data_IF_147842116695
#
_entry.id   IF_147842116695
#
_cell.length_a   1.000
_cell.length_b   1.000
_cell.length_c   1.000
_cell.angle_alpha   90.00
_cell.angle_beta   90.00
_cell.angle_gamma   90.00
#
_symmetry.space_group_name_H-M   'P 1'
#
loop_
_entity.id
_entity.type
_entity.pdbx_description
1 polymer ?
#
# COMPACT_ATOMS: atom_id res chain seq x y z
N UNK A 1 31.07 -0.60 19.88
CA UNK A 1 30.53 -1.54 20.08
C UNK A 1 29.12 -0.71 19.77
N UNK A 2 28.56 -0.63 18.37
CA UNK A 2 27.37 0.44 18.07
C UNK A 2 26.26 -0.35 17.84
N UNK A 3 24.87 -0.14 18.29
CA UNK A 3 23.77 -1.17 17.81
C UNK A 3 23.33 -0.46 16.56
N UNK A 4 23.76 -1.00 15.36
CA UNK A 4 22.48 -0.46 13.78
C UNK A 4 21.04 -0.48 14.32
N UNK A 5 20.40 0.10 13.91
CA UNK A 5 19.22 0.28 13.92
C UNK A 5 18.48 -0.40 12.61
N UNK A 6 18.00 -1.37 12.74
CA UNK A 6 17.08 -2.56 11.65
C UNK A 6 16.17 -1.67 10.72
N UNK A 7 16.46 -1.22 9.81
CA UNK A 7 14.68 -0.91 9.46
C UNK A 7 13.73 -1.57 9.04
N UNK A 8 12.41 -0.93 9.33
CA UNK A 8 11.42 -1.83 9.31
C UNK A 8 10.94 -2.61 8.27
N UNK A 9 10.58 -3.36 8.66
CA UNK A 9 10.00 -4.51 7.43
C UNK A 9 8.52 -3.90 6.96
N UNK A 10 7.83 -4.29 6.35
CA UNK A 10 6.49 -3.86 5.67
C UNK A 10 5.64 -4.62 6.79
N UNK A 11 5.48 -3.55 8.27
CA UNK A 11 4.42 -4.55 9.27
C UNK A 11 3.28 -4.64 9.30
N UNK A 12 2.79 -4.18 8.15
CA UNK A 12 0.87 -3.96 8.00
C UNK A 12 0.50 -6.07 7.55
N UNK A 13 1.22 -6.25 6.47
CA UNK A 13 1.18 -7.98 6.27
C UNK A 13 1.19 -8.82 7.73
N UNK A 14 2.25 -8.14 8.58
CA UNK A 14 3.12 -9.65 9.37
C UNK A 14 2.00 -9.18 10.95
N UNK A 15 1.38 -7.96 11.51
CA UNK A 15 0.77 -7.75 12.52
C UNK A 15 -0.88 -8.29 12.59
N UNK A 16 -1.06 -8.23 11.89
CA UNK A 16 -2.90 -8.81 11.54
C UNK A 16 -2.61 -10.57 11.33
N UNK A 17 -2.05 -10.78 11.88
CA UNK A 17 -2.29 -12.55 11.76
C UNK A 17 -2.12 -13.61 13.17
N UNK A 18 -1.49 -12.45 14.23
CA UNK A 18 -0.48 -13.12 15.46
C UNK A 18 -1.33 -12.11 16.39
N UNK A 19 -2.04 -12.15 17.09
CA UNK A 19 -2.28 -11.86 18.42
C UNK A 19 -3.91 -12.31 19.76
N UNK A 20 -3.77 -12.62 20.49
CA UNK A 20 -4.70 -12.34 21.49
C UNK A 20 -4.63 -11.54 22.43
N UNK A 21 -5.34 -11.17 23.36
CA UNK A 21 -4.81 -9.88 24.42
C UNK A 21 -4.87 -10.53 25.79
N UNK A 22 -3.45 -10.10 26.06
CA UNK A 22 -3.74 -10.38 27.38
C UNK A 22 -3.83 -8.84 28.39
N UNK A 23 -4.94 -9.23 29.72
CA UNK A 23 -5.28 -7.96 30.49
C UNK A 23 -4.31 -7.63 31.82
N UNK A 24 -4.36 -6.59 31.98
CA UNK A 24 -4.14 -5.77 33.18
C UNK A 24 -4.52 -4.41 33.22
N UNK A 25 -5.00 -3.86 34.18
CA UNK A 25 -5.85 -2.85 34.83
C UNK A 25 -5.16 -1.34 35.10
N UNK A 26 -5.56 -0.26 34.96
CA UNK A 26 -6.17 0.35 35.88
C UNK A 26 -6.96 1.41 35.76
N UNK A 27 -7.90 1.99 36.08
CA UNK A 27 -8.43 3.33 36.12
C UNK A 27 -8.35 4.35 37.42
N UNK A 28 -8.69 5.44 37.87
CA UNK A 28 -9.38 6.52 36.94
C UNK A 28 -8.42 8.00 37.43
N UNK A 29 -9.25 9.16 37.01
CA UNK A 29 -10.29 10.45 37.32
C UNK A 29 -10.16 10.94 36.71
N UNK A 30 -10.87 12.21 37.33
CA UNK A 30 -11.95 13.30 35.84
C UNK A 30 -12.58 14.43 36.58
N UNK A 31 -12.16 15.44 35.13
CA UNK A 31 -12.73 16.48 35.76
C UNK A 31 -12.24 18.06 36.29
N UNK A 32 -12.41 18.95 36.05
CA UNK A 32 -13.43 19.85 34.98
C UNK A 32 -12.69 21.46 34.19
N UNK A 33 -13.36 22.57 34.01
CA UNK A 33 -13.29 23.01 32.63
C UNK A 33 -13.26 24.61 32.84
N UNK A 34 -13.08 25.04 31.41
CA UNK A 34 -13.48 26.72 31.26
C UNK A 34 -12.50 27.93 31.93
N UNK A 35 -12.45 29.00 31.29
CA UNK A 35 -13.24 29.73 30.01
C UNK A 35 -12.02 30.60 28.65
N UNK A 36 -12.89 30.66 28.22
CA UNK A 36 -12.32 31.59 26.97
C UNK A 36 -12.40 33.08 27.34
N UNK A 37 -11.44 34.39 26.47
CA UNK A 37 -12.50 35.02 26.40
C UNK A 37 -11.57 36.33 25.17
N UNK A 38 -12.43 36.92 24.32
CA UNK A 38 -12.35 37.12 22.74
C UNK A 38 -11.12 37.83 22.16
N UNK A 39 -10.90 38.30 21.33
CA UNK A 39 -9.75 39.31 20.83
C UNK A 39 -10.52 39.61 19.28
N UNK A 40 -11.08 41.09 19.05
CA UNK A 40 -10.96 41.49 18.11
C UNK A 40 -10.80 41.17 16.32
N UNK A 41 -11.91 41.54 15.92
CA UNK A 41 -11.71 41.08 14.02
C UNK A 41 -11.15 42.33 13.47
N UNK A 42 -10.45 42.32 12.37
CA UNK A 42 -10.10 43.73 12.26
C UNK A 42 -10.50 43.17 10.31
N UNK A 43 -11.73 43.46 9.58
CA UNK A 43 -11.89 43.12 8.19
C UNK A 43 -11.05 43.65 7.17
N UNK A 44 -10.14 42.69 6.98
CA UNK A 44 -8.89 43.01 5.46
C UNK A 44 -10.19 42.23 5.07
N UNK A 45 -10.10 42.77 3.42
CA UNK A 45 -10.78 42.23 2.18
C UNK A 45 -9.52 41.03 1.78
N UNK A 46 -10.19 40.37 2.34
CA UNK A 46 -9.41 38.67 1.66
C UNK A 46 -9.68 38.42 0.48
N UNK A 47 -8.15 38.77 -0.29
CA UNK A 47 -8.44 37.85 -1.17
C UNK A 47 -8.40 36.42 -1.02
N UNK A 48 -9.86 35.95 -1.36
CA UNK A 48 -9.78 34.52 -1.34
C UNK A 48 -8.96 33.06 -2.24
N UNK A 49 -8.31 33.05 -2.18
CA UNK A 49 -7.06 32.47 -2.49
C UNK A 49 -7.35 30.76 -2.55
N UNK A 50 -7.62 30.40 -4.17
CA UNK A 50 -8.06 29.08 -4.28
C UNK A 50 -7.46 28.06 -3.50
N UNK A 51 -8.08 27.57 -2.73
CA UNK A 51 -7.79 26.26 -1.48
C UNK A 51 -7.64 24.67 -2.17
N UNK A 52 -6.40 24.68 -2.78
CA UNK A 52 -6.34 23.02 -3.12
C UNK A 52 -6.29 22.05 -2.17
N UNK A 53 -7.26 20.94 -2.13
CA UNK A 53 -6.78 19.40 -1.18
C UNK A 53 -6.00 18.64 -1.79
N UNK A 54 -5.05 18.44 -1.46
CA UNK A 54 -4.23 16.85 -2.02
C UNK A 54 -4.86 16.32 -1.06
N UNK A 55 -5.20 15.28 -1.25
CA UNK A 55 -6.11 13.82 -0.44
C UNK A 55 -5.46 12.89 -1.31
N UNK A 56 -4.32 11.81 0.09
CA UNK A 56 -3.82 10.46 -0.59
C UNK A 56 -4.19 9.45 0.15
N UNK A 57 -4.14 8.62 -0.66
CA UNK A 57 -5.34 7.02 0.72
C UNK A 57 -3.47 5.88 0.14
N UNK A 58 -3.46 5.32 1.57
CA UNK A 58 -2.66 4.34 0.86
C UNK A 58 -3.40 3.36 -0.08
N UNK A 59 -3.16 2.09 -0.35
CA UNK A 59 -4.01 1.01 -1.16
C UNK A 59 -4.23 -0.45 -0.68
N UNK A 60 -3.49 -0.90 0.23
CA UNK A 60 -3.96 -1.99 0.64
C UNK A 60 -4.00 -2.63 2.41
N UNK A 61 -4.90 -3.32 2.28
CA UNK A 61 -5.83 -2.48 3.65
C UNK A 61 -6.73 -1.58 3.63
N UNK A 62 -6.36 -0.48 2.51
CA UNK A 62 -7.44 0.83 2.41
C UNK A 62 -7.93 0.77 1.61
N UNK A 63 -7.91 0.64 0.59
CA UNK A 63 -8.54 0.50 -0.80
C UNK A 63 -8.74 -0.54 -1.19
N UNK A 64 -7.73 -1.86 -1.26
CA UNK A 64 -8.15 -2.91 -1.46
C UNK A 64 -7.54 -3.96 -0.85
N UNK A 65 -8.29 -5.46 -0.28
CA UNK A 65 -7.11 -6.50 0.08
C UNK A 65 -7.32 -7.77 -0.70
N UNK A 66 -6.95 -8.21 0.04
CA UNK A 66 -6.28 -9.99 -0.92
C UNK A 66 -8.08 -10.43 -0.93
N UNK A 67 -8.66 -11.20 -1.81
CA UNK A 67 -9.51 -11.93 -1.86
C UNK A 67 -9.82 -13.60 -2.85
N UNK A 68 -9.67 -14.50 -2.21
CA UNK A 68 -9.48 -14.90 -0.58
C UNK A 68 -7.97 -14.57 0.06
N UNK A 69 -8.07 -14.46 0.88
CA UNK A 69 -6.38 -14.57 1.34
C UNK A 69 -5.51 -14.54 1.03
N UNK A 70 -4.08 -14.05 0.42
CA UNK A 70 -2.94 -14.41 0.11
C UNK A 70 -2.53 -16.32 0.23
N UNK A 71 -2.48 -16.39 1.41
CA UNK A 71 -2.15 -17.98 1.72
C UNK A 71 -2.99 -19.02 1.35
N UNK A 72 -4.49 -18.97 0.78
CA UNK A 72 -5.58 -19.55 0.40
C UNK A 72 -5.18 -19.85 -1.29
N UNK A 73 -5.37 -18.30 -1.58
CA UNK A 73 -4.79 -18.24 -3.30
C UNK A 73 -3.28 -18.78 -3.70
N UNK A 74 -2.42 -18.89 -2.80
CA UNK A 74 -0.87 -19.50 -3.23
C UNK A 74 -1.45 -21.28 -2.94
N UNK A 75 -2.27 -21.72 -1.82
CA UNK A 75 -2.47 -23.09 -2.30
C UNK A 75 -2.93 -23.60 -3.07
N UNK A 76 -4.58 -22.43 -4.04
CA UNK A 76 -5.75 -22.84 -5.01
C UNK A 76 -4.48 -23.02 -6.24
N UNK A 77 -3.64 -21.68 -5.97
CA UNK A 77 -2.61 -21.87 -7.67
C UNK A 77 -1.59 -23.22 -7.25
N UNK A 78 -1.07 -23.77 -6.66
CA UNK A 78 -0.53 -24.79 -6.25
C UNK A 78 -1.21 -26.06 -6.54
N UNK A 79 -2.65 -26.31 -6.24
CA UNK A 79 -3.51 -27.35 -6.65
C UNK A 79 -3.46 -27.22 -8.14
N UNK A 80 -3.99 -26.01 -8.79
CA UNK A 80 -4.14 -25.98 -9.87
C UNK A 80 -2.77 -26.50 -11.10
N UNK A 81 -1.60 -26.38 -10.55
CA UNK A 81 -0.45 -26.84 -10.81
C UNK A 81 -0.32 -28.35 -10.85
N UNK A 82 -0.94 -29.00 -9.84
CA UNK A 82 -0.67 -30.37 -9.55
C UNK A 82 -0.31 -30.83 -8.16
N UNK A 83 0.51 -29.16 -7.58
CA UNK A 83 0.79 -29.98 -6.40
C UNK A 83 0.00 -30.14 -5.35
N UNK A 84 0.20 -31.62 -4.17
CA UNK A 84 -0.45 -32.18 -3.82
C UNK A 84 -0.93 -31.19 -2.57
N UNK A 85 -2.64 -31.33 -2.43
CA UNK A 85 -3.20 -31.02 -1.16
C UNK A 85 -3.07 -31.16 -0.19
N UNK A 86 -2.32 -32.25 0.17
CA UNK A 86 -1.65 -33.17 1.92
C UNK A 86 -0.49 -32.21 2.35
N UNK A 87 0.30 -31.50 1.13
CA UNK A 87 1.25 -31.17 1.42
C UNK A 87 0.84 -28.95 1.68
N UNK A 88 0.56 -28.62 0.67
CA UNK A 88 -0.03 -27.49 0.71
C UNK A 88 -1.32 -27.17 0.99
N UNK A 89 -1.38 -26.53 1.99
CA UNK A 89 -2.48 -25.73 2.67
C UNK A 89 -2.08 -24.89 2.94
N UNK A 90 -3.02 -23.93 3.21
CA UNK A 90 -2.98 -22.47 3.41
C UNK A 90 -2.14 -21.84 5.12
N UNK A 91 -2.45 -22.54 5.95
CA UNK A 91 -1.80 -22.45 7.24
C UNK A 91 -0.32 -23.01 6.93
N UNK A 92 0.46 -24.07 6.05
CA UNK A 92 1.61 -24.54 6.16
C UNK A 92 2.44 -23.00 4.91
N UNK A 93 1.35 -22.68 3.81
CA UNK A 93 1.84 -21.84 3.05
C UNK A 93 2.52 -20.46 4.20
N UNK A 94 0.87 -20.40 5.02
CA UNK A 94 1.13 -19.09 5.85
C UNK A 94 2.50 -18.92 6.86
N UNK A 95 3.10 -20.24 7.41
CA UNK A 95 3.87 -20.51 8.08
C UNK A 95 5.24 -20.09 7.29
N UNK A 96 5.37 -20.55 6.22
CA UNK A 96 6.73 -20.57 5.26
C UNK A 96 6.58 -19.08 4.72
N UNK A 97 5.70 -18.72 4.27
CA UNK A 97 5.67 -17.18 4.28
C UNK A 97 6.69 -15.94 4.68
N UNK A 98 6.50 -16.89 5.99
CA UNK A 98 6.80 -15.25 6.99
C UNK A 98 8.40 -15.34 6.74
N UNK A 99 8.82 -16.44 7.39
CA UNK A 99 10.33 -16.21 7.48
C UNK A 99 11.17 -15.92 6.32
N UNK A 100 10.87 -16.68 5.09
CA UNK A 100 10.82 -16.45 3.75
C UNK A 100 10.60 -14.51 3.35
N UNK A 101 9.45 -13.90 3.55
CA UNK A 101 9.02 -12.68 3.20
C UNK A 101 10.43 -11.81 4.25
N UNK A 102 10.58 -12.44 5.67
CA UNK A 102 11.43 -11.44 6.32
C UNK A 102 12.72 -11.68 5.88
N UNK A 103 13.43 -12.22 5.64
CA UNK A 103 14.60 -12.64 5.09
C UNK A 103 14.44 -11.86 3.69
N UNK A 104 13.86 -11.66 2.60
CA UNK A 104 14.05 -11.19 0.81
C UNK A 104 13.85 -9.50 1.91
N UNK A 105 12.95 -9.37 2.19
CA UNK A 105 12.91 -7.55 2.56
C UNK A 105 14.25 -7.13 3.85
N UNK A 106 15.10 -8.39 4.36
CA UNK A 106 16.22 -7.81 5.10
C UNK A 106 17.58 -7.93 3.42
N UNK A 107 17.68 -9.14 2.76
CA UNK A 107 18.64 -8.77 1.91
C UNK A 107 18.37 -8.13 0.61
N UNK A 108 16.96 -7.50 0.17
CA UNK A 108 16.48 -6.86 -0.78
C UNK A 108 15.20 -5.68 -0.01
N UNK A 109 15.89 -4.93 0.53
CA UNK A 109 15.08 -3.50 0.85
C UNK A 109 14.32 -2.92 -0.52
N UNK A 110 12.92 -2.64 0.03
CA UNK A 110 12.05 -1.56 -1.16
C UNK A 110 12.08 -2.87 -2.60
N UNK A 111 11.88 -3.75 -2.11
CA UNK A 111 11.82 -4.73 -3.85
C UNK A 111 13.14 -4.78 -4.50
N UNK A 112 14.07 -4.27 -3.93
CA UNK A 112 16.18 -4.39 -4.47
C UNK A 112 15.94 -3.67 -5.05
N UNK A 113 15.60 -1.96 -4.72
CA UNK A 113 15.76 -1.09 -5.99
C UNK A 113 16.79 -0.64 -6.18
N UNK A 114 17.77 -0.60 -4.93
CA UNK A 114 19.17 -0.14 -5.21
C UNK A 114 20.13 -0.99 -5.91
N UNK A 115 19.67 -2.62 -6.33
CA UNK A 115 20.23 -3.44 -6.74
C UNK A 115 20.04 -3.32 -8.31
N UNK A 116 18.83 -2.70 -8.77
CA UNK A 116 17.95 -2.73 -9.88
C UNK A 116 18.92 -1.23 -10.42
N UNK A 117 19.29 -0.13 -9.51
CA UNK A 117 19.55 0.73 -9.86
C UNK A 117 21.03 0.46 -10.36
N UNK A 118 21.70 -0.77 -9.99
CA UNK A 118 23.08 -0.80 -10.02
C UNK A 118 23.21 -1.95 -11.03
N UNK A 119 21.76 -2.53 -11.96
CA UNK A 119 21.58 -3.24 -13.06
C UNK A 119 21.83 -4.72 -12.50
N UNK A 120 22.11 -5.11 -11.54
CA UNK A 120 22.50 -6.56 -10.52
C UNK A 120 21.34 -7.07 -9.83
N UNK A 121 20.05 -6.45 -10.14
CA UNK A 121 18.61 -7.90 -9.41
C UNK A 121 17.73 -7.21 -10.55
N UNK A 122 16.75 -7.71 -11.09
CA UNK A 122 15.34 -7.49 -11.69
C UNK A 122 13.99 -6.98 -11.23
N UNK A 123 14.41 -6.31 -9.87
CA UNK A 123 13.09 -5.92 -9.07
C UNK A 123 12.32 -6.92 -8.67
N UNK A 124 11.04 -5.36 -8.80
CA UNK A 124 9.92 -6.15 -8.30
C UNK A 124 9.35 -7.39 -8.42
N UNK A 125 9.17 -7.74 -9.77
CA UNK A 125 9.06 -9.20 -10.52
C UNK A 125 10.48 -10.42 -9.78
N UNK A 126 11.54 -10.41 -10.22
CA UNK A 126 11.98 -11.21 -9.26
C UNK A 126 11.89 -11.49 -7.91
N UNK A 127 12.00 -10.32 -7.16
CA UNK A 127 11.95 -10.09 -5.23
C UNK A 127 10.67 -11.42 -5.16
N UNK A 128 9.47 -10.99 -5.78
CA UNK A 128 8.36 -11.73 -5.62
C UNK A 128 8.44 -12.97 -6.05
N UNK A 129 9.06 -13.45 -6.97
CA UNK A 129 9.15 -14.61 -7.62
C UNK A 129 10.10 -16.00 -6.51
N UNK A 130 11.40 -15.09 -6.05
CA UNK A 130 12.00 -15.66 -5.32
C UNK A 130 11.52 -15.62 -3.69
N UNK A 131 10.36 -14.99 -3.42
CA UNK A 131 9.46 -15.04 -2.31
C UNK A 131 8.80 -16.61 -2.34
N UNK A 132 7.93 -16.75 -3.57
CA UNK A 132 7.38 -17.50 -3.90
C UNK A 132 7.68 -18.63 -4.09
N UNK A 133 9.09 -18.85 -4.53
CA UNK A 133 9.93 -19.75 -4.96
C UNK A 133 9.81 -20.72 -3.46
N UNK A 134 10.82 -20.17 -2.48
CA UNK A 134 11.38 -19.55 -1.47
C UNK A 134 10.29 -21.07 -0.47
N UNK A 135 8.89 -19.89 -0.26
CA UNK A 135 7.83 -19.88 0.39
C UNK A 135 7.44 -21.91 0.13
N UNK A 136 7.11 -22.20 -1.09
CA UNK A 136 6.94 -23.79 -1.79
C UNK A 136 8.03 -24.41 -1.52
N UNK A 137 9.41 -24.23 -1.81
CA UNK A 137 10.15 -24.78 -1.23
C UNK A 137 10.63 -25.42 0.14
N UNK A 138 10.26 -24.30 1.10
CA UNK A 138 9.93 -24.86 2.49
C UNK A 138 9.16 -25.91 2.75
N UNK A 139 7.49 -25.41 1.88
CA UNK A 139 6.56 -26.25 2.37
C UNK A 139 6.81 -27.93 1.79
N UNK A 140 7.36 -27.88 0.81
CA UNK A 140 7.73 -29.14 0.07
C UNK A 140 8.47 -29.93 0.84
N UNK A 141 9.78 -29.33 0.97
CA UNK A 141 10.91 -29.68 2.11
C UNK A 141 10.11 -30.15 3.28
N UNK A 142 9.61 -29.54 4.11
CA UNK A 142 8.64 -29.60 5.22
C UNK A 142 7.77 -31.15 5.06
N UNK A 143 7.03 -31.34 4.14
CA UNK A 143 6.28 -32.48 3.71
C UNK A 143 7.13 -33.76 4.10
N UNK A 144 8.06 -33.77 3.03
CA UNK A 144 8.92 -34.80 1.91
C UNK A 144 9.44 -35.57 3.66
N UNK A 145 10.05 -34.32 4.41
CA UNK A 145 11.22 -34.87 5.44
C UNK A 145 10.13 -35.39 6.01
N UNK A 146 8.53 -34.86 6.60
CA UNK A 146 8.31 -35.71 7.53
C UNK A 146 7.57 -36.99 7.21
N UNK A 147 7.39 -37.32 5.94
CA UNK A 147 6.56 -38.78 5.43
C UNK A 147 7.97 -39.75 5.17
N UNK A 148 9.17 -39.13 4.82
CA UNK A 148 10.05 -40.02 4.69
C UNK A 148 10.73 -40.34 6.33
N UNK A 149 10.31 -39.62 7.15
CA UNK A 149 10.80 -40.21 8.63
C UNK A 149 9.81 -41.29 8.95
N UNK A 150 8.92 -41.34 8.54
CA UNK A 150 7.85 -42.07 8.62
C UNK A 150 7.73 -43.37 7.54
N UNK A 151 8.40 -44.10 6.59
CA UNK A 151 9.28 -44.91 5.95
C UNK A 151 10.29 -45.76 6.32
N UNK A 152 11.08 -44.88 6.47
CA UNK A 152 12.44 -45.77 6.54
C UNK A 152 13.04 -45.69 8.21
N UNK A 153 13.18 -46.29 9.24
CA UNK A 153 14.34 -46.48 10.15
C UNK A 153 15.97 -46.42 9.62
N UNK A 154 16.37 -46.88 9.15
CA UNK A 154 17.15 -47.75 8.33
C UNK A 154 18.08 -47.14 6.96
N UNK A 155 18.36 -45.69 6.40
CA UNK A 155 18.99 -45.44 5.80
C UNK A 155 19.79 -43.43 5.83
N UNK A 156 20.74 -43.96 6.21
CA UNK A 156 21.83 -42.41 6.78
C UNK A 156 22.29 -42.09 5.27
N UNK A 157 21.65 -41.57 4.41
CA UNK A 157 22.81 -40.63 3.21
C UNK A 157 21.92 -39.50 2.58
N UNK A 158 22.03 -38.54 2.91
CA UNK A 158 22.25 -37.78 1.96
C UNK A 158 22.36 -35.99 2.12
N UNK A 159 23.31 -35.70 2.17
CA UNK A 159 23.14 -34.21 2.76
C UNK A 159 22.84 -33.33 1.17
N UNK A 160 21.98 -33.69 0.54
CA UNK A 160 21.51 -32.90 -0.81
C UNK A 160 20.51 -31.81 0.00
N UNK A 161 20.70 -30.55 -0.30
CA UNK A 161 19.11 -29.59 -0.66
C UNK A 161 18.81 -29.66 -1.82
N UNK A 162 18.27 -30.99 -2.21
CA UNK A 162 17.91 -30.49 -3.91
C UNK A 162 16.60 -29.78 -3.65
N UNK A 163 16.98 -28.83 -4.90
CA UNK A 163 16.26 -27.84 -4.77
C UNK A 163 15.03 -27.90 -5.50
N UNK A 164 13.91 -27.99 -4.74
CA UNK A 164 12.48 -28.66 -5.15
C UNK A 164 11.73 -27.59 -6.34
N UNK A 165 11.81 -28.40 -7.60
CA UNK A 165 11.56 -28.22 -8.58
C UNK A 165 10.09 -27.99 -8.93
N UNK A 166 9.65 -26.63 -9.18
CA UNK A 166 8.60 -26.26 -9.03
C UNK A 166 7.85 -26.60 -10.44
N UNK A 167 6.27 -26.45 -10.54
CA UNK A 167 5.68 -27.03 -11.72
C UNK A 167 5.99 -25.40 -12.53
N UNK A 168 6.04 -25.64 -14.51
CA UNK A 168 6.91 -24.49 -14.72
C UNK A 168 5.23 -23.27 -15.00
N UNK A 169 5.30 -22.33 -14.82
CA UNK A 169 4.66 -21.35 -14.77
C UNK A 169 3.35 -21.07 -13.70
N UNK A 170 3.86 -21.78 -12.50
CA UNK A 170 3.31 -21.79 -11.17
C UNK A 170 3.56 -20.03 -10.52
N UNK A 171 5.11 -19.60 -10.68
CA UNK A 171 5.73 -18.50 -10.21
C UNK A 171 4.80 -17.20 -10.94
N UNK A 172 4.48 -17.50 -12.35
CA UNK A 172 4.56 -16.47 -13.29
C UNK A 172 2.91 -15.93 -13.06
N UNK A 173 1.63 -17.25 -13.05
CA UNK A 173 0.55 -17.34 -12.59
C UNK A 173 0.15 -16.37 -11.32
N UNK A 174 1.07 -16.59 -10.77
CA UNK A 174 1.04 -15.94 -9.29
C UNK A 174 1.29 -14.69 -9.06
N UNK A 175 2.39 -14.15 -9.76
CA UNK A 175 3.05 -12.83 -10.09
C UNK A 175 1.69 -12.15 -10.70
N UNK A 176 1.52 -12.56 -11.76
CA UNK A 176 0.03 -12.31 -12.49
C UNK A 176 -1.36 -11.89 -11.94
N UNK A 177 -2.06 -13.09 -10.97
CA UNK A 177 -2.81 -12.73 -10.14
C UNK A 177 -2.64 -11.90 -9.39
N UNK A 178 -1.43 -11.36 -8.75
CA UNK A 178 -1.73 -10.45 -7.85
C UNK A 178 -0.87 -8.93 -8.80
N UNK A 179 -0.88 -8.91 -9.91
CA UNK A 179 -1.18 -7.62 -10.54
C UNK A 179 -2.76 -7.08 -10.71
N UNK A 180 -3.89 -7.79 -10.50
CA UNK A 180 -5.05 -7.40 -10.89
C UNK A 180 -5.61 -8.36 -9.82
N UNK A 181 -7.60 -7.91 -9.92
CA UNK A 181 -8.50 -7.90 -9.85
C UNK A 181 -8.67 -9.65 -9.50
N UNK A 182 -7.80 -10.43 -10.09
CA UNK A 182 -8.27 -11.66 -9.58
C UNK A 182 -7.29 -12.43 -8.29
N UNK A 183 -6.30 -10.99 -7.77
CA UNK A 183 -6.07 -11.38 -6.47
C UNK A 183 -6.97 -10.81 -5.04
N UNK A 184 -7.56 -9.36 -5.61
CA UNK A 184 -8.19 -8.34 -4.77
C UNK A 184 -9.65 -8.04 -4.70
N UNK A 185 -9.82 -7.59 -3.79
CA UNK A 185 -11.40 -6.64 -3.76
C UNK A 185 -11.35 -5.29 -3.12
N UNK A 186 -11.74 -4.40 -3.79
CA UNK A 186 -12.31 -3.25 -3.22
C UNK A 186 -12.93 -3.57 -1.76
N UNK A 187 -12.21 -2.62 -0.94
CA UNK A 187 -13.69 -2.34 0.34
C UNK A 187 -15.14 -1.56 -0.18
N UNK A 188 -15.79 -2.26 0.51
CA UNK A 188 -17.56 -1.58 -0.07
C UNK A 188 -17.61 0.11 -0.02
N UNK A 189 -16.73 0.43 0.88
CA UNK A 189 -17.29 1.93 0.66
C UNK A 189 -15.76 2.63 -0.03
N UNK A 190 -15.53 2.13 -0.97
CA UNK A 190 -14.56 2.63 -1.76
C UNK A 190 -15.11 3.41 -3.32
N UNK A 191 -16.23 2.71 -3.25
CA UNK A 191 -16.93 2.51 -4.86
C UNK A 191 -17.86 4.19 -4.24
N UNK A 192 -18.38 3.73 -3.18
CA UNK A 192 -19.07 5.60 -2.67
C UNK A 192 -18.67 6.82 -2.52
N UNK A 193 -17.30 6.29 -2.13
CA UNK A 193 -16.59 7.58 -1.53
C UNK A 193 -15.77 7.72 -3.01
N UNK A 194 -15.62 7.23 -3.89
CA UNK A 194 -14.71 7.88 -5.30
C UNK A 194 -16.19 8.29 -6.29
N UNK A 195 -17.39 7.59 -5.84
CA UNK A 195 -18.61 8.23 -6.80
C UNK A 195 -18.90 9.68 -6.09
N UNK A 196 -18.57 9.91 -4.76
CA UNK A 196 -18.42 11.29 -4.26
C UNK A 196 -17.93 12.13 -4.92
N UNK A 197 -16.52 11.59 -4.82
CA UNK A 197 -15.61 12.48 -5.15
C UNK A 197 -15.09 13.26 -6.64
N UNK A 198 -15.46 11.84 -7.09
CA UNK A 198 -15.86 12.42 -9.07
C UNK A 198 -16.81 13.32 -8.92
N UNK A 199 -17.92 12.97 -8.56
CA UNK A 199 -19.40 14.34 -8.63
C UNK A 199 -18.90 15.67 -8.38
N UNK A 200 -17.86 15.55 -7.32
CA UNK A 200 -17.27 16.68 -6.94
C UNK A 200 -16.57 17.70 -7.83
N UNK A 201 -15.38 16.62 -8.61
CA UNK A 201 -14.44 17.37 -9.37
C UNK A 201 -15.17 17.21 -11.20
N UNK A 202 -16.51 16.87 -11.13
CA UNK A 202 -16.96 17.13 -12.51
C UNK A 202 -17.91 18.02 -12.43
N UNK A 203 -18.43 18.56 -11.67
CA UNK A 203 -19.61 19.51 -11.68
C UNK A 203 -18.89 20.93 -11.11
N UNK A 204 -17.75 21.02 -11.60
CA UNK A 204 -16.90 21.95 -11.01
C UNK A 204 -17.06 22.78 -9.21
N UNK A 205 -17.44 21.43 -8.79
CA UNK A 205 -18.02 21.38 -7.16
C UNK A 205 -16.95 21.93 -6.23
N UNK A 206 -17.20 22.08 -5.06
CA UNK A 206 -16.32 22.42 -4.10
C UNK A 206 -16.48 21.51 -2.70
N UNK A 207 -15.46 20.69 -2.03
CA UNK A 207 -15.63 20.65 -1.38
C UNK A 207 -15.52 20.88 0.29
N UNK A 208 -16.38 21.36 0.64
CA UNK A 208 -15.97 22.67 1.55
C UNK A 208 -15.50 23.38 1.73
N UNK A 209 -14.38 24.14 2.14
CA UNK A 209 -13.66 25.45 1.69
C UNK A 209 -12.90 24.94 0.61
N UNK A 210 -12.90 24.08 -0.33
CA UNK A 210 -11.66 23.94 -1.51
C UNK A 210 -12.67 23.60 -2.85
N UNK A 211 -11.92 24.68 -3.85
CA UNK A 211 -12.49 24.63 -5.30
C UNK A 211 -11.38 23.59 -6.19
N UNK A 212 -10.49 23.29 -5.81
CA UNK A 212 -10.08 21.88 -6.29
C UNK A 212 -9.21 20.67 -5.18
N UNK A 213 -10.06 19.56 -5.82
CA UNK A 213 -9.38 18.46 -5.23
C UNK A 213 -8.67 17.00 -5.91
N UNK A 214 -7.45 17.37 -5.47
CA UNK A 214 -6.48 16.17 -6.43
C UNK A 214 -6.44 14.82 -5.04
N UNK A 215 -6.48 13.56 -6.40
CA UNK A 215 -6.66 12.26 -5.21
C UNK A 215 -5.59 11.76 -5.75
N UNK A 216 -4.50 10.94 -4.60
CA UNK A 216 -3.39 10.61 -4.55
C UNK A 216 -3.46 8.96 -4.28
N UNK A 217 -2.91 8.10 -4.64
CA UNK A 217 -2.14 6.40 -3.68
C UNK A 217 -0.69 7.14 -3.63
N UNK A 218 -0.68 7.15 -1.86
CA UNK A 218 0.99 7.10 -1.59
C UNK A 218 1.04 5.37 -0.23
N UNK A 219 1.88 4.81 -1.17
CA UNK A 219 1.60 3.28 -0.55
C UNK A 219 3.45 2.64 -0.57
N UNK A 220 3.92 2.06 0.55
CA UNK A 220 5.08 0.75 0.75
C UNK A 220 4.49 -0.14 -0.53
N UNK A 221 4.32 -0.23 -1.91
CA UNK A 221 4.17 -1.21 -2.77
C UNK A 221 4.99 -1.46 -3.62
N UNK A 222 5.37 -2.10 -4.31
CA UNK A 222 5.83 -2.17 -5.79
C UNK A 222 5.21 -1.68 -6.67
N UNK A 223 4.88 -1.59 -7.94
CA UNK A 223 4.72 -0.79 -9.55
C UNK A 223 3.34 -1.23 -9.85
N UNK A 224 3.43 -2.30 -9.30
CA UNK A 224 1.43 -3.02 -9.88
C UNK A 224 0.39 -2.42 -9.17
N UNK A 225 0.24 -1.55 -8.47
CA UNK A 225 -1.07 -0.94 -7.56
C UNK A 225 -1.66 0.17 -8.71
N UNK A 226 -1.40 1.10 -9.71
CA UNK A 226 -2.34 0.92 -10.84
C UNK A 226 -2.93 0.37 -11.04
N UNK A 227 -2.21 -0.98 -11.99
CA UNK A 227 -2.93 -1.91 -13.02
C UNK A 227 -3.79 -2.64 -11.94
N UNK A 228 -3.70 -2.64 -10.53
CA UNK A 228 -4.78 -3.77 -9.66
C UNK A 228 -5.53 -2.58 -9.60
N UNK A 229 -5.36 -1.55 -9.12
CA UNK A 229 -6.75 -0.56 -9.24
C UNK A 229 -7.58 -0.10 -10.39
N UNK A 230 -6.90 -0.03 -11.60
CA UNK A 230 -7.49 -0.02 -13.15
C UNK A 230 -8.45 -0.95 -13.20
N UNK A 231 -7.48 -2.32 -12.97
CA UNK A 231 -8.26 -3.98 -13.09
C UNK A 231 -9.77 -3.85 -11.91
N UNK A 232 -9.61 -3.29 -10.96
CA UNK A 232 -10.88 -3.32 -10.13
C UNK A 232 -11.69 -2.28 -10.37
N UNK A 233 -11.52 -1.27 -11.39
CA UNK A 233 -12.44 -0.46 -11.64
C UNK A 233 -12.47 0.62 -11.70
N UNK A 234 -11.02 1.22 -10.94
CA UNK A 234 -10.88 2.85 -10.43
C UNK A 234 -10.71 3.37 -11.93
N UNK A 235 -10.65 4.47 -11.98
CA UNK A 235 -10.44 5.37 -12.89
C UNK A 235 -9.19 6.13 -12.40
N UNK A 236 -7.62 5.34 -12.79
CA UNK A 236 -6.33 5.87 -12.80
C UNK A 236 -5.33 6.60 -13.64
N UNK A 237 -5.27 7.91 -13.47
CA UNK A 237 -4.47 8.58 -14.38
C UNK A 237 -3.01 7.91 -13.97
N UNK A 238 -2.14 8.61 -14.60
CA UNK A 238 -0.33 8.18 -15.16
C UNK A 238 0.22 8.67 -14.18
N UNK A 239 0.22 9.65 -13.50
CA UNK A 239 1.25 10.61 -12.91
C UNK A 239 1.52 9.88 -11.89
N UNK A 240 2.95 9.57 -11.44
CA UNK A 240 4.15 8.74 -10.97
C UNK A 240 5.27 9.46 -10.53
N UNK A 241 5.87 8.96 -9.49
CA UNK A 241 6.84 9.20 -8.65
C UNK A 241 8.06 9.55 -9.62
N UNK A 242 8.79 10.26 -9.67
CA UNK A 242 10.21 10.75 -10.77
C UNK A 242 11.62 10.87 -9.70
N UNK A 243 11.78 10.15 -8.50
CA UNK A 243 13.04 10.52 -7.48
C UNK A 243 14.13 10.07 -8.16
N UNK A 244 14.58 10.79 -8.67
CA UNK A 244 16.29 10.33 -8.97
C UNK A 244 16.32 9.38 -10.49
N UNK A 245 15.93 8.53 -10.53
CA UNK A 245 15.68 7.41 -11.30
C UNK A 245 14.29 7.47 -12.22
N UNK A 246 13.97 7.82 -13.63
CA UNK A 246 12.55 8.00 -13.91
C UNK A 246 12.12 6.62 -13.75
N UNK A 247 10.88 6.41 -13.43
CA UNK A 247 10.02 5.39 -13.24
C UNK A 247 10.23 4.37 -14.45
N UNK A 248 10.07 5.28 -15.33
CA UNK A 248 10.49 4.51 -17.22
C UNK A 248 11.86 3.62 -17.77
N UNK A 249 12.48 3.69 -16.51
CA UNK A 249 13.92 3.02 -16.28
C UNK A 249 14.39 1.93 -15.52
N UNK A 250 13.38 1.82 -14.58
CA UNK A 250 13.09 0.61 -13.85
C UNK A 250 12.78 -0.76 -13.86
N UNK A 251 13.34 -2.01 -13.47
CA UNK A 251 12.92 -2.77 -14.40
C UNK A 251 11.47 -3.37 -12.94
N UNK A 252 10.45 -3.84 -13.10
CA UNK A 252 9.18 -4.03 -12.77
C UNK A 252 7.95 -4.94 -13.31
N UNK A 253 6.88 -4.41 -13.05
CA UNK A 253 5.60 -5.29 -13.28
C UNK A 253 5.28 -3.85 -14.85
N UNK A 254 4.98 -3.09 -14.72
CA UNK A 254 4.55 -1.88 -15.63
C UNK A 254 5.45 -1.88 -16.63
N UNK A 255 5.27 -2.70 -17.34
CA UNK A 255 5.75 -2.56 -19.51
C UNK A 255 4.97 -0.80 -19.23
N UNK A 256 5.58 0.19 -19.16
CA UNK A 256 5.37 1.19 -19.83
C UNK A 256 5.57 1.66 -21.43
N UNK A 257 4.71 1.37 -22.13
CA UNK A 257 5.38 1.56 -24.15
C UNK A 257 5.79 3.07 -23.97
N UNK A 258 7.54 2.98 -24.59
CA UNK A 258 7.99 4.02 -24.71
C UNK A 258 7.37 5.40 -26.16
N UNK A 259 6.33 5.25 -26.04
CA UNK A 259 5.60 5.46 -27.82
C UNK A 259 4.22 5.95 -27.35
N UNK A 260 3.87 6.47 -26.46
CA UNK A 260 2.58 7.30 -26.80
C UNK A 260 2.58 8.46 -26.27
N UNK A 261 3.70 9.64 -27.11
CA UNK A 261 4.06 11.01 -27.32
C UNK A 261 2.55 10.89 -28.77
N UNK A 262 1.79 10.13 -29.29
CA UNK A 262 0.38 10.29 -29.78
C UNK A 262 0.12 11.46 -29.22
N UNK A 263 -0.17 12.46 -29.98
CA UNK A 263 -0.95 13.50 -30.14
C UNK A 263 -2.65 12.74 -30.17
N UNK A 264 -3.33 12.25 -29.27
CA UNK A 264 -4.64 11.96 -29.55
C UNK A 264 -4.73 10.50 -29.83
N UNK A 265 -3.86 9.79 -28.27
CA UNK A 265 -4.85 8.61 -27.95
C UNK A 265 -6.00 8.38 -27.05
N UNK A 266 -7.22 7.82 -27.14
CA UNK A 266 -7.89 7.58 -26.28
C UNK A 266 -8.22 8.45 -24.86
N UNK A 267 -8.74 9.63 -25.00
CA UNK A 267 -9.25 10.47 -23.87
C UNK A 267 -10.32 9.71 -23.61
N UNK A 268 -9.95 9.33 -22.11
CA UNK A 268 -11.08 9.45 -21.35
C UNK A 268 -10.88 10.81 -20.66
N UNK A 269 -12.28 11.07 -21.44
CA UNK A 269 -12.69 12.82 -21.37
C UNK A 269 -13.20 13.28 -19.87
N UNK A 270 -13.20 11.93 -19.30
CA UNK A 270 -13.93 11.96 -17.50
C UNK A 270 -12.50 12.31 -16.70
N UNK A 271 -12.85 12.99 -15.32
CA UNK A 271 -12.37 12.97 -14.87
C UNK A 271 -11.90 11.61 -13.82
N UNK A 272 -10.41 11.92 -13.70
CA UNK A 272 -9.82 10.62 -12.97
C UNK A 272 -10.31 10.51 -11.48
N UNK A 273 -10.64 8.90 -10.58
CA UNK A 273 -10.88 9.14 -9.61
C UNK A 273 -9.36 8.98 -8.76
N UNK A 274 -8.68 8.44 -9.12
CA UNK A 274 -7.07 8.68 -8.73
C UNK A 274 -6.32 9.20 -9.63
N UNK A 275 -5.82 10.34 -9.45
CA UNK A 275 -5.01 11.48 -10.23
C UNK A 275 -3.32 11.63 -10.22
N UNK A 276 -2.83 10.69 -9.28
CA UNK A 276 -1.46 10.08 -9.17
C UNK A 276 -1.61 8.75 -8.51
N UNK A 277 -0.24 8.28 -8.61
CA UNK A 277 -0.05 7.24 -7.90
C UNK A 277 2.17 7.12 -7.41
N UNK A 278 2.03 7.06 -6.02
CA UNK A 278 3.25 6.97 -5.76
C UNK A 278 3.81 6.13 -5.18
N UNK A 279 4.44 4.88 -5.46
CA UNK A 279 5.00 3.81 -4.77
C UNK A 279 6.03 3.43 -4.21
N UNK A 280 6.64 3.60 -3.20
CA UNK A 280 7.94 3.39 -2.28
C UNK A 280 9.12 2.71 -3.93
N UNK A 281 8.55 1.89 -4.24
CA UNK A 281 9.69 1.13 -5.12
C UNK A 281 10.04 2.41 -6.11
N UNK A 282 8.93 3.48 -7.30
CA UNK A 282 8.98 4.12 -7.75
C UNK A 282 9.62 5.69 -7.07
N UNK A 283 9.19 5.87 -5.80
CA UNK A 283 10.02 6.75 -5.27
C UNK A 283 11.62 6.63 -4.30
N UNK A 284 11.58 5.22 -4.27
CA UNK A 284 13.31 4.96 -3.61
C UNK A 284 12.91 5.16 -2.01
N UNK A 285 11.65 6.08 -1.29
CA UNK A 285 11.74 5.78 0.05
C UNK A 285 10.18 5.45 0.64
N UNK A 286 10.04 4.80 1.30
CA UNK A 286 9.30 3.91 2.01
C UNK A 286 8.51 4.60 3.12
N UNK A 287 7.27 5.22 3.50
CA UNK A 287 7.11 5.81 4.70
C UNK A 287 7.28 4.99 5.70
N UNK A 288 7.86 5.70 6.69
CA UNK A 288 7.31 6.75 7.57
C UNK A 288 8.19 7.83 6.85
N UNK A 289 8.92 7.89 6.07
CA UNK A 289 9.84 8.69 5.15
C UNK A 289 8.96 10.30 5.02
N UNK A 290 8.94 11.23 5.58
CA UNK A 290 8.18 12.11 4.82
C UNK A 290 8.76 12.70 3.45
N UNK A 291 9.62 12.30 2.83
CA UNK A 291 10.18 12.39 1.64
C UNK A 291 9.27 11.74 0.38
N UNK A 292 8.57 11.05 1.13
CA UNK A 292 7.17 10.43 0.13
C UNK A 292 6.57 11.34 -0.33
N UNK A 293 5.98 11.68 0.92
CA UNK A 293 4.79 12.73 0.65
C UNK A 293 5.51 14.30 0.00
N UNK A 294 6.69 14.55 -0.06
CA UNK A 294 7.20 15.66 -0.79
C UNK A 294 7.19 15.39 -2.33
N UNK A 295 6.94 14.00 -2.37
CA UNK A 295 6.86 13.48 -3.78
C UNK A 295 5.61 13.75 -4.06
N UNK A 296 4.55 13.52 -3.69
CA UNK A 296 3.39 12.95 -4.22
C UNK A 296 2.82 14.59 -3.87
N UNK A 297 3.03 15.89 -3.08
CA UNK A 297 3.06 17.10 -3.24
C UNK A 297 3.75 17.67 -4.15
N UNK A 298 4.67 17.10 -4.81
CA UNK A 298 5.29 17.99 -6.20
C UNK A 298 4.89 17.39 -7.16
N UNK A 299 4.34 16.17 -7.41
CA UNK A 299 3.74 15.51 -8.41
C UNK A 299 2.11 16.13 -8.48
N UNK A 300 1.80 16.61 -7.70
CA UNK A 300 0.10 16.75 -7.35
C UNK A 300 -0.05 18.61 -8.27
N UNK A 301 1.16 19.30 -7.83
CA UNK A 301 1.37 20.54 -8.33
C UNK A 301 1.69 20.70 -9.77
N UNK A 302 2.46 19.80 -9.86
CA UNK A 302 3.29 19.39 -11.68
C UNK A 302 1.97 19.22 -12.96
N UNK A 303 0.83 18.53 -12.00
CA UNK A 303 -0.06 17.83 -12.74
C UNK A 303 -1.05 19.07 -12.78
N UNK A 304 -1.22 19.61 -11.66
CA UNK A 304 -2.26 20.50 -11.79
C UNK A 304 -1.80 22.29 -12.47
N UNK A 305 -0.59 22.57 -12.32
CA UNK A 305 -0.05 23.51 -13.00
C UNK A 305 -0.29 24.70 -11.87
N UNK A 306 -0.40 24.12 -10.86
CA UNK A 306 -0.93 25.60 -9.52
C UNK A 306 -0.02 25.69 -8.75
N UNK A 307 0.58 26.80 -9.30
CA UNK A 307 1.97 27.79 -8.51
C UNK A 307 1.19 27.75 -6.71
N UNK A 308 2.45 28.12 -6.06
CA UNK A 308 1.71 27.65 -4.40
C UNK A 308 1.25 29.40 -3.85
N UNK A 309 0.91 29.69 -4.94
CA UNK A 309 0.15 31.28 -4.73
C UNK A 309 -1.07 30.64 -4.16
N UNK A 310 -1.81 29.58 -4.38
CA UNK A 310 -2.98 28.99 -3.82
C UNK A 310 -1.98 28.01 -2.53
N UNK A 311 -3.01 28.32 -1.26
CA UNK A 311 -2.88 27.39 -0.67
C UNK A 311 -3.25 25.89 -0.30
N UNK A 312 -2.32 24.92 -0.02
CA UNK A 312 -2.41 23.39 -0.59
C UNK A 312 -2.56 23.05 0.72
N UNK A 313 -3.80 22.58 1.44
CA UNK A 313 -3.95 21.30 2.34
C UNK A 313 -3.58 20.22 2.14
N UNK A 314 -2.83 19.25 2.66
CA UNK A 314 -2.71 18.10 2.12
C UNK A 314 -2.91 17.36 3.38
N UNK A 315 -3.74 16.26 2.91
CA UNK A 315 -4.36 14.87 3.71
C UNK A 315 -4.09 13.59 3.26
N UNK A 316 -3.66 12.91 4.49
CA UNK A 316 -3.26 11.47 4.03
C UNK A 316 -4.30 10.67 4.87
N UNK A 317 -4.78 9.09 4.60
CA UNK A 317 -5.53 8.19 4.90
C UNK A 317 -4.77 6.89 4.71
N UNK A 318 -5.37 6.10 5.91
CA UNK A 318 -4.30 4.52 5.62
C UNK A 318 -4.38 3.94 7.01
N UNK A 319 -4.49 2.19 6.88
CA UNK A 319 -4.56 1.88 7.97
C UNK A 319 -3.71 1.34 8.88
N UNK A 320 -2.14 1.97 8.41
CA UNK A 320 -1.13 1.76 9.66
C UNK A 320 -1.04 3.11 10.17
N UNK A 321 -1.02 3.07 11.87
CA UNK A 321 -0.92 3.80 12.79
C UNK A 321 0.34 5.08 12.52
N UNK A 322 1.46 4.21 12.02
CA UNK A 322 2.86 4.71 12.32
C UNK A 322 3.33 5.03 10.81
N UNK A 323 2.74 4.26 9.95
CA UNK A 323 3.37 4.60 8.79
C UNK A 323 2.50 5.12 7.55
N UNK A 324 1.15 5.48 8.50
CA UNK A 324 -0.27 6.68 7.33
C UNK A 324 0.00 7.61 8.19
N UNK A 325 -1.26 7.24 9.42
CA UNK A 325 -1.14 8.81 10.37
C UNK A 325 -0.34 9.34 10.90
N UNK A 326 1.00 8.74 11.60
CA UNK A 326 2.17 9.75 12.13
C UNK A 326 2.75 10.16 11.36
N UNK A 327 3.02 9.20 9.89
CA UNK A 327 4.26 9.56 9.14
C UNK A 327 3.78 10.95 8.01
N UNK A 328 2.55 10.92 8.25
CA UNK A 328 1.78 12.58 7.36
C UNK A 328 1.51 13.08 8.61
N UNK A 329 1.81 13.42 9.64
CA UNK A 329 1.42 14.49 10.97
C UNK A 329 3.25 15.11 11.00
N UNK A 330 4.05 13.80 10.74
CA UNK A 330 5.43 14.11 10.59
C UNK A 330 5.84 14.87 9.36
N UNK A 331 5.07 14.29 8.71
CA UNK A 331 5.27 15.79 6.69
C UNK A 331 4.48 16.72 7.03
N UNK A 332 3.96 17.52 8.06
CA UNK A 332 3.61 18.15 8.57
C UNK A 332 1.78 18.65 7.48
N UNK A 333 1.47 17.39 7.49
CA UNK A 333 -0.23 16.77 6.71
C UNK A 333 -0.88 16.46 7.81
N UNK A 334 -2.44 16.81 7.53
CA UNK A 334 -3.60 15.60 8.38
C UNK A 334 -3.40 14.38 8.08
N UNK A 335 -2.98 13.32 8.87
CA UNK A 335 -3.49 12.24 9.06
C UNK A 335 -5.15 11.64 9.16
N UNK A 336 -5.13 10.59 8.72
CA UNK A 336 -6.44 10.02 9.82
C UNK A 336 -6.18 8.56 9.89
N UNK A 337 -6.59 8.18 10.63
CA UNK A 337 -6.44 6.46 10.83
C UNK A 337 -7.84 5.56 10.27
N UNK A 338 -7.34 5.03 9.23
CA UNK A 338 -8.77 4.34 8.84
C UNK A 338 -8.71 2.55 9.04
N UNK A 339 -9.02 2.54 10.59
CA UNK A 339 -9.57 1.50 11.20
C UNK A 339 -10.80 0.55 10.54
N UNK A 340 -9.53 -0.47 10.13
CA UNK A 340 -11.03 -1.19 9.61
C UNK A 340 -11.49 -2.69 10.18
N UNK A 341 -12.62 -3.14 10.78
CA UNK A 341 -12.71 -4.14 11.62
C UNK A 341 -13.03 -3.70 12.80
N UNK A 342 -12.65 -5.00 13.33
CA UNK A 342 -12.30 -4.87 14.68
C UNK A 342 -11.12 -4.58 15.63
N UNK A 343 -10.20 -3.73 14.95
CA UNK A 343 -9.18 -3.40 15.16
C UNK A 343 -8.90 -2.32 15.80
N UNK A 344 -10.43 -1.16 15.87
CA UNK A 344 -10.22 0.21 16.44
C UNK A 344 -10.36 0.39 17.88
N UNK A 345 -9.49 -0.41 18.49
CA UNK A 345 -9.18 -0.24 20.15
C UNK A 345 -7.63 -0.54 20.05
N UNK A 346 -6.89 0.95 20.70
CA UNK A 346 -5.62 1.29 21.19
C UNK A 346 -4.83 1.74 19.90
N UNK A 347 -5.79 2.38 18.84
CA UNK A 347 -4.98 3.69 18.11
C UNK A 347 -5.05 5.00 18.74
N UNK A 348 -3.66 5.50 19.28
CA UNK A 348 -3.02 6.58 19.65
C UNK A 348 -3.08 7.85 18.42
N UNK A 349 -4.22 8.16 18.06
CA UNK A 349 -4.17 8.65 16.74
C UNK A 349 -5.75 10.06 17.76
N UNK A 350 -5.78 11.36 16.96
CA UNK A 350 -7.04 11.89 17.14
C UNK A 350 -7.86 12.06 16.20
N UNK A 351 -7.72 11.88 14.85
CA UNK A 351 -7.84 11.32 13.82
C UNK A 351 -8.75 10.47 12.90
N UNK A 352 -9.62 9.46 13.71
CA UNK A 352 -9.88 8.13 13.43
C UNK A 352 -11.25 7.96 12.73
N UNK A 353 -11.66 7.28 11.71
CA UNK A 353 -12.35 6.65 10.66
C UNK A 353 -12.53 5.64 10.82
N UNK A 354 -13.83 4.97 9.94
CA UNK A 354 -14.13 3.24 10.14
C UNK A 354 -14.25 3.27 8.46
N UNK A 355 -14.66 4.20 7.39
CA UNK A 355 -14.82 4.03 6.75
C UNK A 355 -14.74 5.50 5.99
N UNK A 356 -14.23 5.04 4.52
CA UNK A 356 -13.76 6.39 3.63
C UNK A 356 -15.04 6.98 3.04
N UNK A 357 -16.25 7.07 3.13
CA UNK A 357 -17.26 8.03 3.30
C UNK A 357 -17.58 9.05 5.10
N UNK A 358 -16.80 8.42 5.72
CA UNK A 358 -16.96 9.24 7.25
C UNK A 358 -16.31 10.43 6.96
N UNK A 359 -14.94 10.61 5.94
CA UNK A 359 -13.94 11.23 5.91
C UNK A 359 -14.89 12.34 4.98
N UNK A 360 -15.88 11.84 4.01
CA UNK A 360 -16.41 13.17 3.59
C UNK A 360 -17.29 14.83 3.87
N UNK A 361 -18.03 14.44 5.34
CA UNK A 361 -17.93 15.46 6.31
C UNK A 361 -16.82 16.05 7.09
N UNK A 362 -15.74 15.97 7.30
CA UNK A 362 -14.79 16.39 7.83
C UNK A 362 -14.03 16.90 6.83
N UNK A 363 -13.82 17.03 5.65
CA UNK A 363 -13.42 17.65 4.25
C UNK A 363 -14.31 18.78 4.10
N UNK A 364 -15.59 18.46 4.20
CA UNK A 364 -16.70 19.52 3.58
C UNK A 364 -16.86 20.60 4.89
N UNK A 365 -16.02 20.10 6.38
CA UNK A 365 -16.35 21.31 7.69
C UNK A 365 -14.81 21.70 7.84
N UNK A 366 -14.11 20.87 6.68
CA UNK A 366 -12.91 21.48 6.92
C UNK A 366 -12.26 23.13 7.03
N UNK A 367 -11.62 23.79 7.96
CA UNK A 367 -11.32 25.13 8.28
C UNK A 367 -9.58 26.25 7.13
#
# INVERSE_FOLDING_TARGET
MSAVNLPALPQSILKKLFNKPSTYYLNPLIQPSSPQKPKKEKTAMTQTHKRTLLLTLDAFETLFHPRPSVPEQYASAAHHFGLPKTAITAERVLSAFKPVFKAQSQARPNYGRDDVIRGCYGGPRQWWGEIIRGTFSRVLAEHYHYNNITTDSDNNNSNSRSQVDLPDGLVGYLLDRFASKEGYALYDDVGPFFSHIRAVKENEGRLGPFERVVVGVVSNSDDRVPAVLKSLGLRVGDCRADEGVDSMRLSGFEERSSSEMTEGSGVNDGVSDIDLVITSYEAGVEKPSPRIFEVARRQAKALTRVEDLGGWTCVHVGDDVDKDYRAAVGAGWDGYFLARGDEARSADADNVIRSLVDLIPMLEAYR
#
